data_IF_804940865928
#
_entry.id   IF_804940865928
#
_cell.length_a   1.000
_cell.length_b   1.000
_cell.length_c   1.000
_cell.angle_alpha   90.00
_cell.angle_beta   90.00
_cell.angle_gamma   90.00
#
_symmetry.space_group_name_H-M   'P 1'
#
loop_
_entity.id
_entity.type
_entity.pdbx_description
1 polymer ?
#
# COMPACT_ATOMS: atom_id res chain seq x y z
N UNK A 1 24.22 -16.84 2.16
CA UNK A 1 23.55 -16.76 1.12
C UNK A 1 24.57 -15.39 -0.30
N UNK A 2 23.66 -15.78 -1.60
CA UNK A 2 24.63 -15.39 -2.33
C UNK A 2 23.72 -14.83 -3.31
N UNK A 3 23.62 -13.48 -3.47
CA UNK A 3 22.52 -12.20 -4.38
C UNK A 3 23.26 -12.26 -5.71
N UNK A 4 24.15 -12.42 -6.52
CA UNK A 4 24.83 -12.37 -7.52
C UNK A 4 23.53 -12.70 -9.16
N UNK A 5 22.40 -13.64 -8.22
CA UNK A 5 21.52 -13.98 -9.29
C UNK A 5 20.30 -12.65 -9.28
N UNK A 6 19.93 -12.02 -8.36
CA UNK A 6 19.23 -10.71 -8.00
C UNK A 6 19.73 -9.79 -8.69
N UNK A 7 21.39 -9.41 -8.80
CA UNK A 7 21.77 -8.22 -8.85
C UNK A 7 21.55 -8.58 -10.75
N UNK A 8 22.22 -9.87 -11.02
CA UNK A 8 22.26 -9.71 -12.24
C UNK A 8 20.79 -9.47 -13.51
N UNK A 9 19.83 -10.03 -12.87
CA UNK A 9 18.48 -9.69 -13.02
C UNK A 9 18.20 -8.37 -13.06
N UNK A 10 17.98 -7.70 -11.70
CA UNK A 10 18.25 -5.99 -11.42
C UNK A 10 18.72 -5.48 -12.72
N UNK A 11 20.07 -5.41 -12.67
CA UNK A 11 20.89 -4.66 -13.58
C UNK A 11 20.30 -5.22 -15.57
N UNK A 12 20.10 -6.16 -15.82
CA UNK A 12 19.78 -6.32 -16.97
C UNK A 12 18.16 -6.24 -17.01
N UNK A 13 17.67 -6.22 -16.34
CA UNK A 13 15.92 -5.48 -16.24
C UNK A 13 15.73 -4.28 -16.08
N UNK A 14 16.72 -3.49 -15.60
CA UNK A 14 16.57 -2.15 -15.72
C UNK A 14 16.76 -1.66 -17.11
N UNK A 15 18.31 -2.78 -17.87
CA UNK A 15 19.01 -1.59 -19.16
C UNK A 15 17.67 -2.12 -20.33
N UNK A 16 16.97 -3.47 -19.80
CA UNK A 16 16.26 -4.27 -21.56
C UNK A 16 14.90 -3.32 -21.19
N UNK A 17 14.04 -2.97 -20.11
CA UNK A 17 13.17 -1.82 -20.11
C UNK A 17 13.12 -0.62 -19.74
N UNK A 18 14.72 -0.22 -20.11
CA UNK A 18 14.35 1.57 -20.05
C UNK A 18 14.39 2.22 -19.35
N UNK A 19 14.39 1.78 -17.88
CA UNK A 19 13.89 1.98 -16.50
C UNK A 19 16.00 2.80 -16.16
N UNK A 20 15.74 3.84 -15.14
CA UNK A 20 16.96 4.44 -14.84
C UNK A 20 17.60 3.45 -13.90
N UNK A 21 17.23 3.21 -12.55
CA UNK A 21 17.20 2.57 -11.42
C UNK A 21 16.27 2.50 -10.03
N UNK A 22 16.63 1.73 -9.18
CA UNK A 22 15.86 1.33 -8.50
C UNK A 22 16.36 1.03 -7.10
N UNK A 23 15.99 1.14 -5.93
CA UNK A 23 16.80 0.97 -4.49
C UNK A 23 15.60 -0.38 -3.84
N UNK A 24 16.47 -1.02 -3.28
CA UNK A 24 16.17 -2.43 -2.78
C UNK A 24 16.91 -3.24 -1.57
N UNK A 25 16.02 -3.68 -0.63
CA UNK A 25 16.36 -4.20 0.23
C UNK A 25 15.85 -5.72 0.78
N UNK A 26 16.59 -6.95 1.69
CA UNK A 26 16.14 -7.76 2.16
C UNK A 26 16.45 -7.84 3.73
N UNK A 27 15.36 -8.36 4.35
CA UNK A 27 15.39 -8.71 5.67
C UNK A 27 15.11 -9.89 5.93
N UNK A 28 15.69 -10.68 6.45
CA UNK A 28 15.81 -11.91 6.93
C UNK A 28 16.01 -12.35 8.67
N UNK A 29 15.46 -12.95 9.57
CA UNK A 29 15.37 -13.28 10.90
C UNK A 29 15.44 -11.55 11.29
N UNK A 30 14.97 -10.77 11.33
CA UNK A 30 15.21 -9.36 11.49
C UNK A 30 16.53 -8.86 11.17
N UNK A 31 17.43 -9.61 10.58
CA UNK A 31 18.57 -8.70 9.90
C UNK A 31 18.58 -8.33 8.55
N UNK A 32 19.08 -7.18 8.52
CA UNK A 32 19.31 -6.85 6.74
C UNK A 32 20.63 -7.51 5.69
N UNK A 33 19.69 -8.63 5.27
CA UNK A 33 20.50 -9.82 4.68
C UNK A 33 21.44 -9.10 3.14
N UNK A 34 20.12 -8.04 2.81
CA UNK A 34 20.59 -7.87 1.22
C UNK A 34 20.24 -5.81 1.40
N UNK A 35 21.45 -5.02 0.63
CA UNK A 35 20.86 -3.61 0.48
C UNK A 35 21.27 -3.17 -0.31
N UNK A 36 21.31 -2.98 -1.69
CA UNK A 36 21.56 -2.00 -3.33
C UNK A 36 20.63 -1.14 -3.55
N UNK A 37 21.69 -0.44 -4.16
CA UNK A 37 20.97 0.64 -5.28
C UNK A 37 21.45 0.14 -6.22
N UNK A 38 20.91 0.60 -7.64
CA UNK A 38 21.13 0.26 -8.94
C UNK A 38 20.96 1.19 -9.78
N UNK A 39 21.55 1.39 -10.66
CA UNK A 39 21.45 2.66 -11.85
C UNK A 39 21.16 4.13 -11.54
N UNK A 40 20.70 4.87 -12.05
CA UNK A 40 20.96 6.27 -11.93
C UNK A 40 19.16 6.76 -11.80
N UNK A 41 19.64 7.95 -10.56
CA UNK A 41 18.36 8.53 -10.25
C UNK A 41 17.72 9.62 -11.71
N UNK A 42 18.71 10.38 -11.86
CA UNK A 42 18.63 11.29 -12.95
C UNK A 42 19.15 11.03 -14.05
N UNK A 43 18.39 10.90 -14.94
CA UNK A 43 19.04 10.68 -16.15
C UNK A 43 19.40 11.81 -17.11
N UNK A 44 19.23 13.10 -16.50
CA UNK A 44 19.30 14.29 -17.23
C UNK A 44 20.75 14.75 -16.55
N UNK A 45 21.20 14.58 -15.26
CA UNK A 45 22.42 14.99 -14.71
C UNK A 45 23.50 13.70 -14.70
N UNK A 46 22.56 12.28 -14.26
CA UNK A 46 23.57 11.03 -14.12
C UNK A 46 23.72 10.77 -12.57
N UNK A 47 23.09 11.95 -11.82
CA UNK A 47 22.90 11.15 -10.73
C UNK A 47 22.72 9.55 -10.32
N UNK A 48 23.15 9.10 -9.38
CA UNK A 48 23.21 7.65 -9.17
C UNK A 48 22.19 7.56 -8.08
N UNK A 49 21.56 6.63 -8.12
CA UNK A 49 20.60 5.86 -6.66
C UNK A 49 21.14 5.91 -5.60
N UNK A 50 20.45 6.81 -4.69
CA UNK A 50 21.31 7.07 -3.53
C UNK A 50 20.52 6.04 -2.36
N UNK A 51 21.21 5.29 -1.24
CA UNK A 51 20.02 4.79 -0.06
C UNK A 51 19.47 5.70 0.78
N UNK A 52 19.58 7.17 0.60
CA UNK A 52 19.16 7.95 1.06
C UNK A 52 17.89 8.58 0.99
N UNK A 53 17.59 8.16 -0.45
CA UNK A 53 16.01 8.62 -1.18
C UNK A 53 14.88 8.59 -0.68
N UNK A 54 14.26 9.44 -0.94
CA UNK A 54 12.78 9.69 -0.81
C UNK A 54 12.00 9.46 -2.00
N UNK A 55 10.82 8.71 -1.93
CA UNK A 55 9.70 8.34 -2.57
C UNK A 55 8.36 8.32 -1.80
N UNK A 56 7.11 9.02 -3.00
CA UNK A 56 6.02 8.85 -2.57
C UNK A 56 5.89 7.19 -3.13
N UNK A 57 5.33 6.62 -2.11
CA UNK A 57 5.55 5.20 -1.62
C UNK A 57 4.14 4.33 -2.66
N UNK A 58 3.16 5.80 -2.59
CA UNK A 58 1.58 5.46 -3.14
C UNK A 58 0.89 4.07 -2.41
N UNK A 59 -0.13 3.25 -3.40
CA UNK A 59 -0.65 2.19 -2.44
C UNK A 59 0.16 1.05 -1.48
N UNK A 60 1.84 1.26 -1.20
CA UNK A 60 2.06 1.10 -0.30
C UNK A 60 2.17 1.79 0.74
N UNK A 61 1.48 2.49 1.57
CA UNK A 61 1.16 2.87 2.56
C UNK A 61 0.13 2.40 3.14
N UNK A 62 -0.64 1.80 2.24
CA UNK A 62 -1.85 0.52 2.38
C UNK A 62 -1.65 -0.58 3.92
N UNK A 63 -0.78 -0.85 3.58
CA UNK A 63 -0.28 -1.85 4.75
C UNK A 63 0.30 -0.99 5.80
N UNK A 64 0.35 0.12 5.70
CA UNK A 64 0.61 0.94 7.13
C UNK A 64 -0.26 1.29 7.86
N UNK A 65 -0.81 1.96 6.63
CA UNK A 65 -2.60 2.57 6.96
C UNK A 65 -3.53 1.12 8.06
N UNK A 66 -3.44 -0.03 7.45
CA UNK A 66 -4.27 -0.63 7.72
C UNK A 66 -3.74 -1.44 9.09
N UNK A 67 -2.12 -1.55 8.89
CA UNK A 67 -1.76 -1.46 10.28
C UNK A 67 -1.94 -0.44 11.50
N UNK A 68 -2.16 0.43 11.27
CA UNK A 68 -2.62 1.64 12.10
C UNK A 68 -4.05 1.04 13.02
N UNK A 69 -4.51 1.19 12.07
CA UNK A 69 -6.27 0.44 12.38
C UNK A 69 -6.25 -0.58 13.21
N UNK A 70 -5.65 -1.61 12.69
CA UNK A 70 -5.50 -2.99 13.34
C UNK A 70 -4.96 -2.60 14.66
N UNK A 71 -4.24 -1.90 15.08
CA UNK A 71 -4.28 -1.01 16.53
C UNK A 71 -4.87 -0.84 17.10
N UNK A 72 -6.09 0.17 16.72
CA UNK A 72 -7.27 0.23 17.55
C UNK A 72 -8.39 -1.08 17.42
N UNK A 73 -8.19 -2.09 17.08
CA UNK A 73 -8.88 -3.26 16.30
C UNK A 73 -8.42 -3.62 17.95
N UNK A 74 -7.32 -3.82 18.25
CA UNK A 74 -6.63 -4.90 19.38
C UNK A 74 -6.52 -4.09 20.56
N UNK A 75 -6.76 -2.71 20.91
CA UNK A 75 -7.39 -2.14 21.85
C UNK A 75 -8.63 -2.03 21.95
N UNK A 76 -9.42 -2.61 21.53
CA UNK A 76 -11.07 -3.07 21.42
C UNK A 76 -11.81 -1.28 21.00
N UNK A 77 -11.18 -0.53 20.41
CA UNK A 77 -11.58 0.96 20.26
C UNK A 77 -12.05 0.74 18.71
N UNK A 78 -11.55 0.16 17.67
CA UNK A 78 -12.68 -0.30 16.64
C UNK A 78 -12.96 -1.75 16.40
N UNK A 79 -14.09 -1.95 15.84
CA UNK A 79 -14.61 -3.29 15.63
C UNK A 79 -14.82 -3.59 14.15
N UNK A 80 -14.23 -4.03 13.63
CA UNK A 80 -14.29 -4.42 12.18
C UNK A 80 -15.48 -4.87 11.22
N UNK A 81 -16.52 -5.50 12.69
CA UNK A 81 -17.66 -6.01 12.11
C UNK A 81 -19.25 -4.79 12.37
N UNK A 82 -18.20 -3.97 13.26
CA UNK A 82 -19.19 -2.60 13.29
C UNK A 82 -20.02 -1.53 12.17
N UNK A 83 -20.75 -1.11 11.89
CA UNK A 83 -21.10 0.00 10.90
C UNK A 83 -20.18 0.74 10.63
N UNK A 84 -19.64 1.32 9.69
CA UNK A 84 -19.31 2.47 9.56
C UNK A 84 -19.76 3.87 10.10
N UNK A 85 -21.11 3.65 10.03
CA UNK A 85 -21.81 4.76 10.52
C UNK A 85 -21.62 5.16 12.28
N UNK A 86 -21.27 4.27 12.83
CA UNK A 86 -20.74 4.06 14.47
C UNK A 86 -20.03 5.38 14.66
N UNK A 87 -19.15 5.42 13.38
CA UNK A 87 -17.49 6.22 13.56
C UNK A 87 -17.45 7.32 12.82
N UNK A 88 -18.50 7.42 11.65
CA UNK A 88 -18.92 8.26 10.89
C UNK A 88 -20.30 8.50 9.92
N UNK A 89 -21.02 8.87 11.37
CA UNK A 89 -22.12 8.95 10.96
C UNK A 89 -22.86 9.39 9.55
N UNK A 90 -22.36 10.15 8.90
CA UNK A 90 -22.62 10.77 7.57
C UNK A 90 -23.10 9.29 6.73
N UNK A 91 -22.43 7.81 6.84
CA UNK A 91 -22.67 6.89 6.19
C UNK A 91 -23.84 5.96 6.47
N UNK A 92 -24.58 6.60 7.21
CA UNK A 92 -25.81 5.61 7.64
C UNK A 92 -27.04 5.64 7.07
N UNK A 93 -27.03 6.39 5.70
CA UNK A 93 -27.86 6.27 4.72
C UNK A 93 -27.17 6.36 3.42
N UNK A 94 -26.57 5.46 3.22
CA UNK A 94 -25.59 5.82 1.81
C UNK A 94 -26.29 4.72 0.73
N UNK A 95 -26.17 5.66 -0.85
CA UNK A 95 -26.89 4.81 -1.71
C UNK A 95 -26.01 4.10 -2.73
N UNK A 96 -26.60 3.20 -3.22
CA UNK A 96 -26.02 2.36 -4.47
C UNK A 96 -26.70 2.93 -5.78
N UNK A 97 -25.88 3.39 -7.30
CA UNK A 97 -26.38 3.19 -7.96
C UNK A 97 -26.61 1.97 -8.77
N UNK A 98 -27.66 1.72 -9.37
CA UNK A 98 -28.02 0.67 -9.96
C UNK A 98 -27.71 0.95 -11.33
N UNK A 99 -28.22 0.17 -12.60
CA UNK A 99 -28.63 0.36 -13.78
C UNK A 99 -29.70 1.37 -14.84
N UNK A 100 -30.98 1.91 -13.39
CA UNK A 100 -31.73 2.57 -14.04
C UNK A 100 -31.53 3.89 -13.15
N UNK A 101 -31.39 3.79 -11.83
CA UNK A 101 -31.69 4.07 -10.46
C UNK A 101 -30.39 4.46 -9.29
N UNK A 102 -30.62 5.83 -8.33
CA UNK A 102 -29.77 5.72 -7.25
C UNK A 102 -30.78 5.20 -6.46
N UNK A 103 -30.58 3.95 -5.59
CA UNK A 103 -31.54 3.66 -3.82
C UNK A 103 -31.08 3.40 -2.95
N UNK A 104 -31.14 3.31 -1.66
CA UNK A 104 -30.90 3.35 -0.58
C UNK A 104 -29.90 1.71 -0.24
N UNK A 105 -28.98 1.81 -0.21
CA UNK A 105 -28.16 0.40 -0.02
C UNK A 105 -28.69 -0.44 0.92
N UNK A 106 -28.76 -1.76 0.84
CA UNK A 106 -29.28 -2.99 1.12
C UNK A 106 -28.81 -3.33 2.76
N UNK A 107 -27.39 -3.60 2.19
CA UNK A 107 -26.24 -3.96 2.89
C UNK A 107 -25.85 -2.93 3.93
N UNK A 108 -25.41 -3.28 5.22
CA UNK A 108 -24.34 -2.08 6.04
C UNK A 108 -23.37 -2.58 5.62
N UNK A 109 -22.62 -1.03 5.32
CA UNK A 109 -21.62 -0.81 5.43
C UNK A 109 -20.69 -0.94 6.45
N UNK A 110 -19.59 -2.01 6.49
CA UNK A 110 -18.86 -2.56 7.79
C UNK A 110 -17.92 -1.58 7.62
N UNK A 111 -16.69 -1.72 8.79
CA UNK A 111 -15.24 -1.09 9.03
C UNK A 111 -14.60 -2.40 8.24
N UNK A 112 -14.80 -3.18 8.13
CA UNK A 112 -14.14 -4.80 7.34
C UNK A 112 -14.37 -4.33 5.96
N UNK A 113 -15.51 -3.95 5.41
CA UNK A 113 -15.90 -3.18 3.83
C UNK A 113 -14.78 -2.34 3.41
N UNK A 114 -14.09 -1.70 4.81
CA UNK A 114 -13.08 -0.62 3.88
C UNK A 114 -11.65 -1.15 3.71
N UNK A 115 -11.41 -1.99 5.27
CA UNK A 115 -10.45 -2.93 4.51
C UNK A 115 -10.03 -4.07 3.59
N UNK A 116 -11.07 -4.42 3.01
CA UNK A 116 -11.20 -5.11 2.17
C UNK A 116 -11.44 -4.71 0.96
N UNK A 117 -11.40 -3.56 0.74
CA UNK A 117 -12.21 -3.05 -0.56
C UNK A 117 -13.66 -3.15 -1.66
N UNK A 118 -14.48 -3.78 -0.39
CA UNK A 118 -15.50 -4.05 -0.65
C UNK A 118 -16.93 -3.53 -0.54
N UNK A 119 -16.57 -2.01 0.24
CA UNK A 119 -17.37 -0.94 0.48
C UNK A 119 -18.18 -0.48 -0.51
N UNK A 120 -17.62 -0.17 -1.95
CA UNK A 120 -18.21 0.20 -2.60
C UNK A 120 -18.06 1.22 -3.70
N UNK A 121 -17.02 1.72 -2.91
CA UNK A 121 -16.60 2.79 -3.39
C UNK A 121 -15.75 2.60 -4.89
N UNK A 122 -15.41 3.43 -5.87
CA UNK A 122 -14.17 3.64 -6.63
C UNK A 122 -12.82 4.48 -6.46
N UNK A 123 -12.32 4.73 -7.51
CA UNK A 123 -11.07 5.52 -7.43
C UNK A 123 -11.07 6.74 -8.19
N UNK A 124 -12.05 7.41 -8.38
CA UNK A 124 -12.04 8.51 -9.13
C UNK A 124 -11.74 9.40 -8.05
N UNK A 125 -10.90 10.28 -8.36
CA UNK A 125 -10.17 11.29 -7.52
C UNK A 125 -10.77 12.90 -8.07
N UNK A 126 -11.46 12.30 -9.36
CA UNK A 126 -11.78 13.73 -10.21
C UNK A 126 -13.63 13.61 -10.14
N UNK A 127 -13.90 12.52 -8.96
CA UNK A 127 -15.35 13.11 -9.35
C UNK A 127 -16.30 14.23 -8.61
N UNK A 128 -17.39 13.83 -8.71
CA UNK A 128 -18.21 15.49 -8.65
C UNK A 128 -17.99 15.70 -7.42
N UNK A 129 -18.45 15.10 -6.61
CA UNK A 129 -18.15 15.48 -5.27
C UNK A 129 -16.92 15.71 -4.35
N UNK A 130 -15.85 15.30 -5.12
CA UNK A 130 -14.44 15.41 -4.51
C UNK A 130 -14.21 17.18 -4.90
N UNK A 131 -14.40 17.11 -6.46
CA UNK A 131 -14.00 18.31 -6.92
C UNK A 131 -15.27 19.77 -6.26
N UNK A 132 -16.23 19.68 -6.19
CA UNK A 132 -17.70 20.14 -5.12
C UNK A 132 -16.64 20.35 -3.20
N UNK A 133 -15.98 19.27 -2.83
CA UNK A 133 -15.40 19.37 -1.59
C UNK A 133 -14.34 20.54 -1.77
N UNK A 134 -13.19 20.01 -2.87
CA UNK A 134 -12.27 21.17 -3.13
C UNK A 134 -12.34 22.54 -3.62
N UNK A 135 -13.46 22.86 -4.07
CA UNK A 135 -14.24 24.08 -4.42
C UNK A 135 -14.44 24.98 -3.37
N UNK A 136 -15.10 24.28 -2.24
CA UNK A 136 -15.55 25.08 -1.22
C UNK A 136 -14.49 24.61 -0.07
N UNK A 137 -13.82 23.93 0.03
CA UNK A 137 -12.59 24.30 0.85
C UNK A 137 -11.15 23.58 0.00
N UNK A 138 -10.21 24.16 -0.61
CA UNK A 138 -8.93 23.75 -0.85
C UNK A 138 -8.03 23.10 0.09
N UNK A 139 -8.43 23.23 0.76
CA UNK A 139 -7.62 23.05 2.14
C UNK A 139 -8.14 21.18 2.94
N UNK A 140 -8.92 21.09 1.74
CA UNK A 140 -9.60 19.72 2.51
C UNK A 140 -8.93 18.49 2.97
N UNK A 141 -9.76 18.20 4.27
CA UNK A 141 -9.48 17.29 5.27
C UNK A 141 -9.32 15.83 5.18
N UNK A 142 -8.73 15.01 6.05
CA UNK A 142 -9.02 13.36 5.86
C UNK A 142 -10.40 13.73 5.95
N UNK A 143 -11.06 14.00 6.95
CA UNK A 143 -12.02 13.85 7.97
C UNK A 143 -13.36 14.83 6.60
N UNK A 144 -12.93 15.34 6.19
CA UNK A 144 -13.78 16.42 4.74
C UNK A 144 -14.03 15.90 3.54
N UNK A 145 -12.51 15.00 3.03
CA UNK A 145 -12.70 13.78 1.95
C UNK A 145 -13.70 12.58 2.27
N UNK A 146 -13.94 12.51 3.22
CA UNK A 146 -14.06 11.18 3.58
C UNK A 146 -15.93 11.31 3.64
N UNK A 147 -16.50 12.71 4.58
CA UNK A 147 -17.50 13.27 4.27
C UNK A 147 -18.40 13.53 2.72
N UNK A 148 -17.34 14.00 2.12
CA UNK A 148 -17.42 13.90 0.09
C UNK A 148 -18.00 13.08 -0.11
N UNK A 149 -17.51 11.83 0.06
CA UNK A 149 -17.51 10.37 -0.32
C UNK A 149 -18.65 10.35 0.20
N UNK A 150 -19.23 10.29 1.48
CA UNK A 150 -20.26 9.57 2.10
C UNK A 150 -21.48 10.18 1.15
N UNK A 151 -21.66 11.52 0.26
CA UNK A 151 -22.62 11.92 -0.77
C UNK A 151 -22.26 10.54 -2.11
N UNK A 152 -21.70 10.47 -2.34
CA UNK A 152 -21.19 9.71 -3.14
C UNK A 152 -21.79 8.46 -3.50
N UNK A 153 -22.86 7.84 -4.43
CA UNK A 153 -23.86 6.87 -4.96
C UNK A 153 -22.49 5.47 -5.01
N UNK A 154 -22.87 4.58 -4.33
CA UNK A 154 -21.98 3.18 -4.14
C UNK A 154 -22.00 2.62 -5.91
N UNK A 155 -21.05 2.04 -5.92
CA UNK A 155 -21.13 1.32 -6.99
C UNK A 155 -21.46 0.23 -7.22
N UNK A 156 -21.69 -0.80 -6.12
CA UNK A 156 -22.06 -1.46 -5.81
C UNK A 156 -22.98 -1.78 -4.26
N UNK A 157 -23.50 -2.72 -4.05
CA UNK A 157 -23.85 -2.90 -2.59
C UNK A 157 -22.67 -3.80 -1.32
N UNK A 158 -22.72 -2.93 -0.42
CA UNK A 158 -21.51 -3.07 0.77
C UNK A 158 -21.40 -4.73 0.93
N UNK A 159 -19.55 -5.09 0.55
CA UNK A 159 -19.87 -6.44 0.87
C UNK A 159 -20.35 -7.50 -0.17
N UNK A 160 -20.48 -7.39 -1.47
CA UNK A 160 -21.29 -8.03 -2.50
C UNK A 160 -19.91 -8.03 -3.84
N UNK A 161 -18.91 -7.26 -3.80
CA UNK A 161 -17.85 -7.24 -4.93
C UNK A 161 -16.46 -6.20 -4.28
N UNK A 162 -15.45 -7.12 -4.74
CA UNK A 162 -13.90 -6.44 -4.71
C UNK A 162 -14.08 -4.99 -5.66
N UNK A 163 -13.60 -4.43 -5.52
CA UNK A 163 -12.92 -3.33 -6.09
C UNK A 163 -12.02 -2.32 -5.49
N UNK A 164 -10.91 -2.05 -6.12
CA UNK A 164 -10.00 -1.09 -5.86
C UNK A 164 -10.21 0.11 -5.61
N UNK A 165 -10.09 0.74 -4.53
CA UNK A 165 -11.19 2.18 -4.45
C UNK A 165 -10.06 3.32 -3.27
N UNK A 166 -11.50 4.46 -2.95
CA UNK A 166 -11.20 4.53 -1.90
C UNK A 166 -11.12 4.74 -0.44
N UNK A 167 -11.23 3.51 -0.28
CA UNK A 167 -11.55 2.74 1.18
C UNK A 167 -10.80 3.12 1.95
N UNK A 168 -9.53 3.27 1.90
CA UNK A 168 -8.50 3.72 2.83
C UNK A 168 -8.28 4.65 3.34
N UNK A 169 -8.69 5.50 2.10
CA UNK A 169 -8.73 7.16 3.04
C UNK A 169 -9.99 7.61 3.66
N UNK A 170 -11.08 7.18 3.65
CA UNK A 170 -12.08 6.44 4.43
C UNK A 170 -11.88 6.08 5.98
N UNK A 171 -10.99 5.18 5.75
CA UNK A 171 -10.32 4.17 6.57
C UNK A 171 -9.56 4.74 7.83
N UNK A 172 -8.56 6.07 7.20
CA UNK A 172 -8.17 6.94 7.70
C UNK A 172 -8.55 7.81 8.44
N UNK A 173 -10.09 8.38 8.36
CA UNK A 173 -10.91 9.53 8.95
C UNK A 173 -11.61 8.51 9.95
N UNK A 174 -11.77 7.07 9.73
CA UNK A 174 -12.48 6.14 11.05
C UNK A 174 -11.27 6.45 12.03
N UNK A 175 -10.24 6.01 11.92
CA UNK A 175 -8.67 6.26 12.84
C UNK A 175 -8.54 8.04 13.32
N UNK A 176 -9.01 8.42 12.16
CA UNK A 176 -8.95 9.83 13.02
C UNK A 176 -9.99 9.92 14.03
N UNK A 177 -11.39 9.37 13.63
CA UNK A 177 -11.99 9.93 14.79
C UNK A 177 -12.01 9.18 15.87
N UNK A 178 -12.38 7.66 15.77
CA UNK A 178 -11.07 7.07 16.82
C UNK A 178 -10.36 7.08 17.93
N UNK A 179 -9.01 7.68 17.60
CA UNK A 179 -7.89 7.62 18.14
C UNK A 179 -8.26 9.49 18.60
N UNK A 180 -8.77 10.31 18.20
CA UNK A 180 -8.75 11.93 18.94
C UNK A 180 -7.52 12.82 17.88
N UNK A 181 -6.92 11.71 17.12
CA UNK A 181 -5.90 12.30 16.58
C UNK A 181 -5.69 12.76 15.16
N UNK A 182 -4.94 13.72 14.51
CA UNK A 182 -4.82 13.46 13.28
C UNK A 182 -4.48 12.52 12.54
N UNK A 183 -4.54 11.74 11.76
CA UNK A 183 -4.07 10.63 10.79
C UNK A 183 -2.56 10.55 11.27
N UNK A 184 -1.98 11.46 10.17
CA UNK A 184 -0.56 11.33 10.27
C UNK A 184 0.27 11.45 11.52
N UNK A 185 -0.34 12.06 12.92
CA UNK A 185 0.42 12.29 13.45
C UNK A 185 0.20 10.48 14.61
N UNK A 186 -1.54 10.54 14.52
CA UNK A 186 -1.45 8.52 15.30
C UNK A 186 -0.61 8.09 14.42
N UNK A 187 -0.11 7.55 12.90
CA UNK A 187 0.62 6.33 12.66
C UNK A 187 2.05 7.27 12.73
N UNK A 188 2.35 8.24 12.87
CA UNK A 188 3.83 8.64 13.51
C UNK A 188 4.02 7.92 14.66
N UNK A 189 3.39 8.25 15.49
CA UNK A 189 3.46 8.32 17.25
C UNK A 189 3.30 6.65 17.56
N UNK A 190 2.75 5.57 16.23
CA UNK A 190 1.92 4.63 17.06
C UNK A 190 3.01 3.39 16.13
N UNK A 191 3.29 4.34 14.41
CA UNK A 191 4.07 2.96 13.93
C UNK A 191 5.53 3.33 13.62
N UNK A 192 5.31 5.07 13.14
CA UNK A 192 6.91 5.60 12.66
C UNK A 192 8.46 5.83 13.91
N UNK A 193 7.82 6.42 14.90
CA UNK A 193 8.79 6.86 15.91
C UNK A 193 9.01 5.46 16.66
N UNK A 194 8.23 4.58 16.61
CA UNK A 194 8.62 3.26 17.49
C UNK A 194 9.38 2.14 16.94
N UNK A 195 9.04 2.64 15.34
CA UNK A 195 10.00 1.50 14.84
C UNK A 195 11.33 2.09 13.80
N UNK A 196 11.73 3.81 14.37
CA UNK A 196 12.55 4.17 14.17
C UNK A 196 12.43 4.96 12.43
N UNK A 197 11.26 4.90 12.05
CA UNK A 197 10.86 5.05 10.55
C UNK A 197 10.99 6.89 10.30
N UNK A 198 11.99 7.63 10.64
CA UNK A 198 12.56 8.89 10.39
C UNK A 198 12.13 9.50 9.27
N UNK A 199 12.40 9.18 8.01
CA UNK A 199 12.08 9.39 6.90
C UNK A 199 10.47 9.23 5.96
N UNK A 200 9.66 8.86 7.18
CA UNK A 200 8.67 8.54 6.83
C UNK A 200 7.05 9.79 7.09
N UNK A 201 6.70 10.10 6.36
CA UNK A 201 5.95 11.00 6.55
C UNK A 201 4.35 11.42 5.11
N UNK A 202 3.37 12.08 5.44
CA UNK A 202 2.61 12.23 5.00
C UNK A 202 2.70 13.43 3.80
N UNK A 203 3.42 14.16 4.69
CA UNK A 203 3.54 15.18 3.48
C UNK A 203 4.78 15.79 3.25
N UNK A 204 5.35 15.87 2.05
CA UNK A 204 6.25 16.02 1.49
C UNK A 204 7.47 17.29 2.24
N UNK A 205 6.69 17.78 2.83
CA UNK A 205 7.26 19.11 3.47
C UNK A 205 7.55 18.86 4.69
N UNK A 206 7.23 17.83 5.39
CA UNK A 206 7.98 17.81 6.42
C UNK A 206 9.13 16.97 6.59
N UNK A 207 9.73 16.60 5.49
CA UNK A 207 10.93 15.80 4.96
C UNK A 207 11.76 16.95 4.08
N UNK A 208 13.29 16.51 3.89
CA UNK A 208 13.80 16.93 2.82
C UNK A 208 13.93 16.66 1.83
N UNK A 209 13.01 17.57 0.83
CA UNK A 209 12.92 17.53 -0.61
C UNK A 209 13.60 17.22 -1.16
N UNK A 210 15.49 17.59 -0.57
CA UNK A 210 16.31 17.51 -2.16
C UNK A 210 16.54 16.09 -2.17
N UNK A 211 16.37 15.02 -1.55
CA UNK A 211 16.32 13.63 -1.22
C UNK A 211 15.00 12.95 -2.31
N UNK A 212 14.23 13.88 -2.59
CA UNK A 212 13.35 13.03 -3.01
C UNK A 212 13.49 12.68 -4.60
N UNK A 213 13.73 11.54 -5.01
CA UNK A 213 14.01 10.77 -5.91
C UNK A 213 13.21 11.10 -7.47
N UNK A 214 13.88 11.32 -8.38
CA UNK A 214 13.26 11.62 -9.54
C UNK A 214 11.90 10.69 -9.92
N UNK A 215 11.18 11.29 -10.41
CA UNK A 215 9.62 10.63 -10.71
C UNK A 215 9.59 10.33 -12.27
N UNK A 216 9.34 9.21 -12.85
CA UNK A 216 8.78 9.04 -14.24
C UNK A 216 7.61 8.49 -14.30
N UNK A 217 7.08 8.66 -15.75
CA UNK A 217 6.32 7.96 -16.88
C UNK A 217 7.15 6.86 -17.81
N UNK A 218 6.67 5.62 -17.70
CA UNK A 218 6.78 4.50 -18.61
C UNK A 218 6.02 5.08 -19.87
N UNK A 219 6.95 4.73 -21.08
CA UNK A 219 5.86 4.91 -22.11
C UNK A 219 6.11 3.87 -22.99
N UNK A 220 4.92 2.94 -22.90
CA UNK A 220 5.01 1.28 -23.15
C UNK A 220 5.19 1.24 -24.50
N UNK A 221 5.59 2.17 -25.67
CA UNK A 221 4.99 2.42 -27.28
C UNK A 221 7.02 2.22 -27.31
N UNK A 222 7.78 3.24 -26.87
CA UNK A 222 9.55 3.41 -27.04
C UNK A 222 9.94 2.06 -26.09
N UNK A 223 8.92 1.90 -24.98
CA UNK A 223 9.63 1.12 -23.89
C UNK A 223 10.83 1.25 -22.88
N UNK A 224 10.56 3.15 -22.55
CA UNK A 224 11.35 3.88 -22.14
C UNK A 224 10.73 4.89 -20.84
N UNK A 225 11.53 4.78 -19.82
CA UNK A 225 11.07 6.10 -18.40
C UNK A 225 11.27 7.53 -18.97
N UNK A 226 9.96 8.18 -19.07
CA UNK A 226 10.60 9.73 -19.35
C UNK A 226 10.22 10.29 -17.86
N UNK A 227 11.21 11.39 -17.64
CA UNK A 227 10.96 12.19 -16.28
C UNK A 227 9.87 13.04 -16.26
N UNK A 228 9.43 13.32 -15.19
CA UNK A 228 8.02 14.11 -14.93
C UNK A 228 8.69 15.34 -13.66
N UNK A 229 7.88 16.28 -13.88
CA UNK A 229 8.01 16.75 -12.21
C UNK A 229 7.31 15.98 -11.03
N UNK A 230 7.92 15.68 -9.90
CA UNK A 230 7.54 14.44 -8.98
C UNK A 230 5.81 15.32 -8.39
N UNK A 231 5.25 14.34 -8.42
CA UNK A 231 3.44 14.76 -8.36
C UNK A 231 3.39 13.46 -7.35
N UNK A 232 2.41 14.00 -6.29
CA UNK A 232 1.50 12.97 -5.57
C UNK A 232 -0.04 12.89 -5.67
N UNK A 233 -0.63 12.79 -6.60
CA UNK A 233 -2.07 13.31 -7.22
C UNK A 233 -3.09 13.05 -5.89
N UNK A 234 -2.59 11.70 -5.17
CA UNK A 234 -3.19 11.74 -4.03
C UNK A 234 -3.15 12.33 -2.78
N UNK A 235 -2.67 13.50 -2.83
CA UNK A 235 -2.27 14.61 -1.26
C UNK A 235 -3.05 15.31 -1.60
N UNK A 236 -4.53 15.74 -1.59
CA UNK A 236 -5.51 16.66 -2.02
C UNK A 236 -4.85 18.02 -1.71
N UNK A 237 -4.65 17.86 -0.31
CA UNK A 237 -4.42 19.46 0.32
C UNK A 237 -3.27 19.29 1.21
N UNK A 238 -2.83 19.83 1.65
CA UNK A 238 -2.06 19.87 3.11
C UNK A 238 -2.24 19.52 4.13
N UNK A 239 -3.93 19.48 4.16
CA UNK A 239 -4.41 18.64 5.76
C UNK A 239 -4.62 17.64 5.61
N UNK A 240 -4.72 17.09 4.46
CA UNK A 240 -5.32 15.36 3.68
C UNK A 240 -4.21 14.72 3.77
N UNK A 241 -4.42 13.70 4.67
CA UNK A 241 -3.37 12.76 5.23
C UNK A 241 -4.27 11.55 4.28
N UNK A 242 -3.69 11.14 2.87
CA UNK A 242 -4.17 10.17 2.38
C UNK A 242 -3.98 8.92 2.87
N UNK A 243 -4.93 7.99 3.28
CA UNK A 243 -4.78 6.52 3.87
C UNK A 243 -4.38 5.56 2.70
N UNK A 244 -4.60 6.31 1.60
CA UNK A 244 -4.63 4.84 0.61
C UNK A 244 -3.29 4.93 -0.32
N UNK A 245 -2.64 6.15 -0.22
CA UNK A 245 -1.73 6.77 -1.19
C UNK A 245 -0.67 7.68 -0.93
N UNK A 246 -0.81 8.61 0.57
CA UNK A 246 -0.43 9.63 0.49
C UNK A 246 1.08 9.60 1.06
N UNK A 247 1.67 8.41 1.23
CA UNK A 247 2.90 8.82 2.54
C UNK A 247 4.20 8.50 1.06
N UNK A 248 5.42 9.52 1.82
CA UNK A 248 6.66 9.18 1.25
C UNK A 248 7.20 8.40 2.78
N UNK A 249 8.22 7.97 1.49
CA UNK A 249 9.68 6.97 3.11
C UNK A 249 10.95 6.68 2.54
N UNK A 250 11.20 6.27 3.09
CA UNK A 250 12.75 5.70 2.15
C UNK A 250 12.82 4.03 2.28
N UNK A 251 13.40 3.59 1.49
CA UNK A 251 13.71 1.85 1.22
C UNK A 251 14.29 1.83 2.67
N UNK A 252 14.71 2.60 3.53
CA UNK A 252 15.55 2.10 5.02
C UNK A 252 14.44 1.90 5.83
N UNK A 253 13.43 2.86 5.38
CA UNK A 253 12.05 3.42 7.12
C UNK A 253 11.60 2.28 6.93
N UNK A 254 10.70 1.86 4.75
CA UNK A 254 9.88 0.63 4.63
C UNK A 254 10.46 -0.66 5.54
N UNK A 255 11.94 -1.04 5.16
CA UNK A 255 12.80 -2.34 5.62
C UNK A 255 12.56 -2.12 6.89
N UNK A 256 12.37 -1.87 8.05
CA UNK A 256 11.41 -1.63 9.41
C UNK A 256 10.82 -2.34 9.69
N UNK A 257 9.52 -1.57 8.74
CA UNK A 257 8.20 -2.26 9.04
C UNK A 257 8.11 -3.39 8.21
N UNK A 258 8.66 -4.22 7.15
CA UNK A 258 8.30 -5.10 6.75
C UNK A 258 9.34 -6.24 7.65
N UNK A 259 10.28 -5.79 8.16
CA UNK A 259 11.18 -6.53 9.28
C UNK A 259 10.51 -6.90 10.25
N UNK A 260 9.48 -6.02 11.03
CA UNK A 260 8.35 -6.18 12.29
C UNK A 260 7.36 -7.01 11.61
N UNK A 261 6.75 -6.65 10.76
CA UNK A 261 5.72 -7.41 10.22
C UNK A 261 5.94 -9.03 10.41
N UNK A 262 6.99 -9.33 9.03
CA UNK A 262 8.00 -10.32 9.22
C UNK A 262 8.18 -11.10 10.16
N UNK A 263 8.80 -10.61 11.24
CA UNK A 263 9.07 -11.48 12.34
C UNK A 263 7.78 -11.23 13.38
N UNK A 264 6.82 -11.68 12.74
CA UNK A 264 5.16 -12.05 13.32
C UNK A 264 4.68 -10.53 14.23
N UNK A 265 4.91 -9.64 14.15
CA UNK A 265 4.18 -8.12 14.40
C UNK A 265 4.86 -7.96 15.37
N UNK A 266 6.80 -8.09 15.74
CA UNK A 266 7.80 -7.79 16.78
C UNK A 266 8.26 -7.22 16.13
N UNK A 267 9.09 -5.74 16.13
CA UNK A 267 10.12 -5.43 16.01
C UNK A 267 11.32 -6.38 16.68
N UNK A 268 12.50 -6.06 15.93
CA UNK A 268 13.53 -6.71 16.70
C UNK A 268 14.20 -6.05 18.02
N UNK A 269 13.63 -4.84 18.54
CA UNK A 269 14.36 -4.24 19.41
C UNK A 269 12.71 -4.76 20.66
N UNK A 270 12.17 -5.62 19.85
CA UNK A 270 11.03 -6.04 20.95
C UNK A 270 9.73 -4.96 20.94
N UNK A 271 9.70 -4.28 20.14
CA UNK A 271 8.54 -3.05 20.30
C UNK A 271 7.18 -3.92 19.36
N UNK A 272 6.19 -4.42 20.06
CA UNK A 272 5.08 -5.00 19.45
C UNK A 272 4.06 -4.04 18.37
N UNK A 273 4.59 -4.34 17.40
CA UNK A 273 3.52 -3.61 16.27
C UNK A 273 1.86 -4.08 16.35
N UNK A 274 2.14 -5.12 16.43
CA UNK A 274 0.89 -5.79 15.85
C UNK A 274 1.08 -7.38 17.09
N UNK A 275 -0.28 -8.08 17.53
CA UNK A 275 0.23 -9.38 17.83
C UNK A 275 0.16 -10.03 16.59
N UNK A 276 0.35 -11.49 16.69
CA UNK A 276 0.80 -12.27 15.61
C UNK A 276 -0.71 -13.08 15.01
N UNK A 277 -1.69 -12.97 16.31
CA UNK A 277 -2.50 -13.72 15.50
C UNK A 277 -3.28 -12.20 14.61
N UNK A 278 -2.98 -10.74 14.98
CA UNK A 278 -3.52 -10.10 13.99
C UNK A 278 -3.09 -9.82 12.81
N UNK A 279 -1.86 -10.36 13.05
CA UNK A 279 -1.21 -10.71 11.18
C UNK A 279 -1.56 -11.29 10.66
N UNK A 280 -1.88 -12.62 11.27
CA UNK A 280 -2.26 -14.21 10.57
C UNK A 280 -3.84 -13.66 10.60
N UNK A 281 -5.04 -12.72 10.76
CA UNK A 281 -6.21 -12.26 9.98
C UNK A 281 -5.85 -11.20 9.08
N UNK A 282 -4.87 -10.31 9.66
CA UNK A 282 -4.96 -9.31 7.99
C UNK A 282 -4.42 -10.20 7.05
N UNK A 283 -3.12 -11.20 7.12
CA UNK A 283 -3.03 -11.84 5.70
C UNK A 283 -3.98 -13.02 5.56
N UNK A 284 -4.71 -13.79 6.03
CA UNK A 284 -6.20 -14.32 5.94
C UNK A 284 -6.87 -13.59 4.79
N UNK A 285 -7.25 -14.51 3.61
CA UNK A 285 -8.11 -14.02 2.46
C UNK A 285 -9.50 -13.83 3.37
N UNK A 286 -9.83 -12.36 2.95
CA UNK A 286 -10.96 -11.92 2.92
C UNK A 286 -12.47 -12.02 2.39
N UNK A 287 -12.13 -12.24 0.91
CA UNK A 287 -12.83 -12.33 -0.36
C UNK A 287 -13.72 -13.81 0.04
N UNK A 288 -14.92 -14.06 0.25
CA UNK A 288 -15.69 -14.83 0.32
C UNK A 288 -16.12 -15.41 -1.04
N UNK A 289 -16.66 -16.71 -0.99
CA UNK A 289 -17.00 -17.27 -2.43
C UNK A 289 -18.18 -16.35 -3.30
N UNK A 290 -18.91 -16.09 -2.44
CA UNK A 290 -19.73 -15.05 -2.58
C UNK A 290 -19.42 -13.66 -3.19
N UNK A 291 -18.62 -13.35 -3.07
CA UNK A 291 -17.81 -11.78 -3.55
C UNK A 291 -17.43 -11.89 -4.87
N UNK A 292 -18.32 -11.40 -5.98
CA UNK A 292 -17.84 -10.93 -6.99
C UNK A 292 -16.18 -10.48 -6.87
N UNK A 293 -15.05 -11.31 -7.02
CA UNK A 293 -13.98 -11.08 -7.18
C UNK A 293 -13.50 -10.78 -8.75
N UNK A 294 -13.64 -9.33 -8.99
CA UNK A 294 -12.67 -9.07 -10.01
C UNK A 294 -10.83 -8.87 -9.41
N UNK A 295 -10.83 -9.27 -8.60
CA UNK A 295 -9.12 -9.24 -7.85
C UNK A 295 -8.31 -10.53 -8.46
N UNK A 296 -8.18 -11.92 -8.88
CA UNK A 296 -8.18 -12.51 -9.90
C UNK A 296 -7.85 -12.68 -10.93
N UNK A 297 -8.26 -11.88 -11.54
CA UNK A 297 -8.11 -11.72 -12.93
C UNK A 297 -6.67 -10.75 -13.06
N UNK A 298 -6.78 -9.90 -12.26
CA UNK A 298 -5.15 -9.49 -12.18
C UNK A 298 -4.00 -9.67 -11.77
N UNK A 299 -4.44 -11.02 -10.75
CA UNK A 299 -3.65 -11.19 -9.73
C UNK A 299 -4.08 -12.90 -8.87
N UNK A 300 -4.14 -13.67 -10.46
CA UNK A 300 -4.23 -15.27 -10.36
C UNK A 300 -3.38 -15.55 -9.39
N UNK A 301 -3.73 -16.80 -8.48
CA UNK A 301 -3.32 -17.33 -6.95
C UNK A 301 -3.08 -16.29 -5.74
N UNK A 302 -3.82 -15.34 -6.03
CA UNK A 302 -3.57 -14.37 -4.62
C UNK A 302 -5.30 -13.82 -4.46
N UNK A 303 -5.40 -14.05 -2.95
CA UNK A 303 -7.00 -13.35 -2.60
C UNK A 303 -6.24 -11.99 -1.38
N UNK A 304 -7.25 -11.56 -1.23
CA UNK A 304 -7.29 -9.93 -0.39
C UNK A 304 -7.08 -10.05 0.81
N UNK A 305 -6.33 -9.84 2.11
CA UNK A 305 -7.18 -9.58 3.50
C UNK A 305 -7.38 -8.45 3.64
N UNK A 306 -6.91 -8.00 5.29
CA UNK A 306 -7.01 -6.47 5.46
C UNK A 306 -6.35 -5.79 5.39
N UNK A 307 -6.36 -5.27 3.94
CA UNK A 307 -5.28 -3.96 2.88
C UNK A 307 -4.03 -4.71 2.46
N UNK A 308 -4.19 -5.73 2.28
CA UNK A 308 -2.78 -6.62 1.48
C UNK A 308 -3.53 -7.59 0.64
N UNK A 309 -2.27 -7.71 -1.02
CA UNK A 309 -2.70 -9.35 -1.10
C UNK A 309 -2.26 -10.50 -0.29
N UNK A 310 -2.94 -11.40 -0.72
CA UNK A 310 -2.29 -12.98 0.45
C UNK A 310 -2.34 -13.89 -0.73
N UNK A 311 -1.37 -14.50 -0.62
CA UNK A 311 -0.80 -15.93 -1.26
C UNK A 311 -2.17 -16.45 -0.90
N UNK A 312 -2.42 -17.27 -1.92
CA UNK A 312 -3.70 -18.00 -1.83
C UNK A 312 -3.23 -19.86 -2.62
N UNK A 313 -2.72 -19.78 -3.82
CA UNK A 313 -2.51 -20.94 -4.36
C UNK A 313 -1.11 -20.59 -5.21
N UNK A 314 0.01 -21.35 -4.35
CA UNK A 314 1.43 -21.30 -4.68
C UNK A 314 1.40 -21.75 -6.03
N UNK A 315 0.27 -22.82 -6.57
CA UNK A 315 0.75 -23.96 -7.89
C UNK A 315 0.38 -22.85 -9.02
N UNK A 316 -1.08 -21.83 -8.56
CA UNK A 316 -1.73 -21.38 -9.79
C UNK A 316 -0.60 -19.73 -9.86
N UNK A 317 0.09 -19.21 -9.32
CA UNK A 317 1.18 -18.33 -9.07
C UNK A 317 2.46 -18.40 -9.63
N UNK A 318 2.58 -20.17 -9.46
CA UNK A 318 4.55 -20.92 -9.81
C UNK A 318 5.56 -20.01 -8.32
N UNK A 319 4.68 -19.67 -7.61
CA UNK A 319 5.67 -18.73 -6.32
C UNK A 319 6.58 -19.94 -5.66
N UNK A 320 7.60 -19.66 -5.23
CA UNK A 320 8.93 -19.71 -4.73
C UNK A 320 8.32 -19.83 -3.00
N UNK A 321 7.27 -18.69 -2.78
CA UNK A 321 7.07 -17.95 -1.54
C UNK A 321 5.65 -19.42 -0.96
N UNK A 322 5.56 -19.19 0.29
CA UNK A 322 4.66 -19.76 1.04
C UNK A 322 3.01 -19.40 0.52
N UNK A 323 2.27 -19.93 1.06
CA UNK A 323 0.92 -19.89 0.92
C UNK A 323 1.13 -18.73 2.31
N UNK A 324 0.27 -17.62 2.57
CA UNK A 324 0.14 -16.41 3.11
C UNK A 324 1.56 -15.73 3.42
N UNK A 325 2.40 -15.67 2.07
CA UNK A 325 2.75 -14.47 2.00
C UNK A 325 1.95 -13.46 1.66
N UNK A 326 2.12 -12.55 1.80
CA UNK A 326 1.65 -11.01 1.70
C UNK A 326 2.45 -9.85 1.86
N UNK A 327 1.48 -8.72 1.22
CA UNK A 327 2.22 -7.42 0.95
C UNK A 327 1.14 -6.67 -0.29
N UNK A 328 1.60 -5.78 -0.60
CA UNK A 328 1.32 -4.66 -1.76
C UNK A 328 1.62 -3.87 -2.97
N UNK A 329 1.99 -3.48 -3.68
CA UNK A 329 2.76 -2.72 -4.42
C UNK A 329 2.10 -1.16 -4.37
N UNK A 330 3.30 -0.16 -4.98
CA UNK A 330 2.87 1.26 -5.11
C UNK A 330 2.70 1.18 -6.66
N UNK A 331 1.90 2.43 -7.00
CA UNK A 331 1.41 3.18 -8.44
C UNK A 331 2.63 3.30 -9.24
N UNK A 332 3.98 3.72 -8.42
CA UNK A 332 5.28 4.06 -9.02
C UNK A 332 6.23 2.83 -9.33
N UNK A 333 5.72 1.08 -9.24
CA UNK A 333 6.95 0.49 -9.09
C UNK A 333 7.18 -0.04 -7.64
N UNK A 334 6.81 0.66 -6.52
CA UNK A 334 7.08 0.00 -5.45
C UNK A 334 6.73 -1.55 -5.27
N UNK A 335 7.33 -2.14 -4.72
CA UNK A 335 6.73 -3.67 -4.12
C UNK A 335 7.11 -4.53 -3.14
N UNK A 336 6.36 -5.00 -1.92
CA UNK A 336 6.32 -5.07 -1.01
C UNK A 336 6.29 -6.68 -0.52
N UNK A 337 6.97 -7.86 0.32
CA UNK A 337 6.94 -9.00 0.44
C UNK A 337 7.22 -8.98 1.77
N UNK A 338 5.82 -9.65 2.52
CA UNK A 338 5.89 -10.21 4.03
C UNK A 338 5.81 -11.69 3.63
N UNK A 339 6.36 -12.44 4.88
CA UNK A 339 6.75 -13.75 4.61
C UNK A 339 6.93 -14.13 6.52
N UNK A 340 6.07 -14.07 7.39
CA UNK A 340 6.53 -14.54 8.71
C UNK A 340 6.34 -16.11 8.83
N UNK A 341 6.37 -16.92 7.81
CA UNK A 341 6.78 -18.08 8.16
C UNK A 341 8.49 -18.75 8.35
N UNK A 342 8.98 -17.90 7.30
CA UNK A 342 10.60 -18.51 7.24
C UNK A 342 10.93 -16.39 7.59
N UNK A 343 10.23 -15.43 7.78
CA UNK A 343 10.51 -14.06 8.71
C UNK A 343 11.29 -13.68 7.71
N UNK A 344 11.02 -13.40 6.34
CA UNK A 344 11.12 -12.69 5.26
C UNK A 344 10.34 -11.27 5.23
N UNK A 345 11.12 -9.90 5.13
CA UNK A 345 10.38 -9.22 4.65
C UNK A 345 11.02 -8.63 3.39
N UNK A 346 10.92 -7.61 2.19
CA UNK A 346 11.42 -7.60 1.08
C UNK A 346 10.83 -6.19 0.65
N UNK A 347 11.35 -5.26 0.50
CA UNK A 347 10.83 -3.87 -0.48
C UNK A 347 12.10 -3.25 -1.80
N UNK A 348 11.07 -2.99 -2.29
CA UNK A 348 11.91 -2.71 -3.34
C UNK A 348 11.09 -1.43 -4.19
N UNK A 349 12.34 -0.44 -4.10
CA UNK A 349 11.73 1.24 -3.84
C UNK A 349 12.01 1.28 -5.84
N UNK A 350 11.73 2.31 -6.28
CA UNK A 350 11.34 3.03 -7.66
C UNK A 350 10.33 3.58 -7.92
N UNK A 351 10.31 4.65 -8.74
CA UNK A 351 9.57 5.88 -8.69
C UNK A 351 9.37 6.24 -10.36
N UNK A 352 8.75 5.06 -10.71
CA UNK A 352 8.00 5.02 -11.92
C UNK A 352 6.98 4.74 -12.55
N UNK A 353 6.01 5.28 -12.56
CA UNK A 353 4.13 4.67 -13.54
C UNK A 353 4.29 4.28 -14.43
N UNK A 354 3.35 3.38 -14.83
CA UNK A 354 3.05 2.73 -15.44
C UNK A 354 3.74 1.96 -16.52
N UNK A 355 4.57 1.09 -16.01
CA UNK A 355 5.65 -0.14 -16.41
C UNK A 355 5.09 -1.46 -15.87
N UNK A 356 4.06 -1.70 -17.26
CA UNK A 356 3.04 -2.97 -16.84
C UNK A 356 3.49 -4.24 -16.70
N UNK A 357 4.44 -4.41 -17.32
CA UNK A 357 5.65 -5.89 -17.61
C UNK A 357 6.41 -5.96 -15.97
N UNK A 358 6.76 -4.88 -15.37
CA UNK A 358 7.37 -4.98 -13.79
C UNK A 358 6.30 -5.35 -12.95
N UNK A 359 5.02 -5.09 -13.09
CA UNK A 359 3.91 -5.69 -11.78
C UNK A 359 3.50 -6.84 -13.11
N UNK A 360 3.58 -7.07 -14.50
CA UNK A 360 3.07 -8.59 -14.56
C UNK A 360 4.13 -10.03 -14.24
N UNK A 361 5.28 -9.37 -14.57
CA UNK A 361 6.60 -10.29 -13.75
C UNK A 361 7.67 -10.00 -13.03
N UNK A 362 8.28 -8.81 -13.28
CA UNK A 362 8.85 -8.13 -12.72
C UNK A 362 9.64 -8.60 -11.35
N UNK A 363 8.13 -8.02 -10.49
CA UNK A 363 7.91 -8.13 -8.89
C UNK A 363 8.12 -9.65 -8.60
N UNK A 364 7.32 -10.55 -9.02
CA UNK A 364 7.43 -11.78 -8.93
C UNK A 364 8.52 -12.37 -9.25
N UNK A 365 9.49 -12.19 -9.98
CA UNK A 365 10.61 -12.43 -10.52
C UNK A 365 11.58 -12.18 -9.07
N UNK A 366 11.55 -10.64 -8.68
CA UNK A 366 12.29 -10.13 -7.60
C UNK A 366 11.76 -11.38 -6.30
N UNK A 367 10.81 -11.79 -5.97
CA UNK A 367 10.37 -12.07 -4.97
C UNK A 367 10.79 -13.60 -4.94
N UNK A 368 10.86 -14.41 -6.36
CA UNK A 368 11.29 -15.71 -6.35
C UNK A 368 12.60 -15.84 -5.98
N UNK A 369 13.57 -14.59 -6.88
CA UNK A 369 15.36 -14.58 -6.69
C UNK A 369 15.40 -14.58 -5.31
N UNK A 370 15.00 -13.94 -4.30
CA UNK A 370 15.03 -14.01 -2.68
C UNK A 370 14.88 -14.87 -2.33
N UNK A 371 14.04 -15.79 -2.43
CA UNK A 371 13.97 -17.23 -2.00
C UNK A 371 14.82 -18.33 -2.48
N UNK A 372 15.38 -18.25 -3.77
CA UNK A 372 16.94 -18.85 -4.50
C UNK A 372 17.88 -18.44 -3.65
N UNK A 373 17.75 -17.07 -3.68
CA UNK A 373 19.04 -16.76 -2.92
C UNK A 373 19.21 -16.85 -1.43
N UNK A 374 18.42 -17.33 -0.58
CA UNK A 374 18.06 -17.70 0.54
C UNK A 374 18.61 -19.09 0.79
N UNK A 375 17.94 -19.70 -0.41
CA UNK A 375 18.03 -21.58 -0.39
C UNK A 375 16.84 -21.81 -0.01
N UNK A 376 15.58 -21.23 -0.42
CA UNK A 376 14.31 -21.47 0.28
C UNK A 376 13.27 -21.85 -1.10
N UNK A 377 13.78 -21.78 -1.80
CA UNK A 377 13.48 -21.86 -4.00
C UNK A 377 12.93 -23.32 -4.32
N UNK A 378 13.26 -24.32 -3.30
CA UNK A 378 12.32 -25.89 -3.82
C UNK A 378 11.11 -25.76 -3.25
#
# INVERSE_FOLDING_TARGET
MDFSKLNKFLEEHLSHMGLYGCDMGVVYKGETVYRKQFGIDDCETGKKVDENELYYIFSASKPITCTGALRLVERGLLDLDAPVSKYLPEYENVKVRTQDSIVPAKNVMTVRNLFTMTAGFDYNLRSEQIVKGLEKNPNITTRELAYALSEFPLCFEPGTKYQYSLCHDVLAAVVEVVSGEKFSHYQKKNIFEPLGMTDSCYHIEECDKTRLACQYNYDNNSKKAVKIQPICPYALSINHDGGGAGMVSSVSDYLKFVSAMSLGGTSKDGYVLLKKETINEMRRNQLDADVECTFELRHKGYGYGLGVRTLVDKKAKNAKSPIGEFGWDGAASAYLVIDPENQIGVYYGQHVFGCSELFATGHQTIRDLVYDCLGLGD
#
